data_IF_938754473402
#
_entry.id   IF_938754473402
#
_cell.length_a   1.000
_cell.length_b   1.000
_cell.length_c   1.000
_cell.angle_alpha   90.00
_cell.angle_beta   90.00
_cell.angle_gamma   90.00
#
_symmetry.space_group_name_H-M   'P 1'
#
loop_
_entity.id
_entity.type
_entity.pdbx_description
1 polymer ?
#
# COMPACT_ATOMS: atom_id res chain seq x y z
N UNK A 1 6.32 -15.33 -24.49
CA UNK A 1 5.29 -14.87 -23.75
C UNK A 1 4.54 -15.19 -22.80
N UNK A 2 3.76 -16.58 -23.80
CA UNK A 2 3.10 -17.56 -22.94
C UNK A 2 3.28 -17.95 -21.28
N UNK A 3 4.50 -18.38 -21.07
CA UNK A 3 4.99 -18.24 -19.50
C UNK A 3 4.62 -17.42 -19.08
N UNK A 4 5.17 -16.06 -18.81
CA UNK A 4 5.01 -14.80 -18.43
C UNK A 4 3.73 -15.04 -17.82
N UNK A 5 2.67 -14.69 -18.86
CA UNK A 5 1.22 -14.89 -18.65
C UNK A 5 0.41 -15.38 -17.96
N UNK A 6 0.93 -17.05 -17.88
CA UNK A 6 0.41 -18.21 -17.15
C UNK A 6 0.89 -18.13 -15.53
N UNK A 7 2.51 -17.62 -15.12
CA UNK A 7 3.02 -17.18 -13.93
C UNK A 7 2.14 -15.66 -13.49
N UNK A 8 2.25 -15.17 -14.04
CA UNK A 8 1.63 -13.75 -13.30
C UNK A 8 0.39 -13.72 -13.43
N UNK A 9 -0.64 -14.11 -14.17
CA UNK A 9 -1.95 -14.60 -13.94
C UNK A 9 -2.36 -15.79 -12.65
N UNK A 10 -1.25 -17.11 -12.98
CA UNK A 10 -1.71 -17.65 -11.51
C UNK A 10 -1.13 -17.22 -10.28
N UNK A 11 -0.52 -16.48 -9.94
CA UNK A 11 0.32 -15.85 -9.09
C UNK A 11 -1.06 -14.47 -8.31
N UNK A 12 -1.60 -13.73 -9.22
CA UNK A 12 -2.13 -12.79 -8.54
C UNK A 12 -3.51 -13.04 -8.69
N UNK A 13 -3.83 -14.69 -9.43
CA UNK A 13 -4.92 -15.14 -9.08
C UNK A 13 -5.15 -15.65 -7.36
N UNK A 14 -4.22 -16.17 -7.65
CA UNK A 14 -3.85 -16.79 -6.09
C UNK A 14 -4.16 -15.88 -4.90
N UNK A 15 -3.73 -14.61 -4.89
CA UNK A 15 -3.53 -13.20 -4.13
C UNK A 15 -4.93 -12.94 -4.49
N UNK A 16 -5.74 -12.42 -5.60
CA UNK A 16 -7.24 -12.40 -5.57
C UNK A 16 -8.11 -12.97 -4.70
N UNK A 17 -7.72 -14.45 -4.81
CA UNK A 17 -8.45 -15.97 -3.67
C UNK A 17 -8.23 -15.32 -2.43
N UNK A 18 -7.06 -15.19 -1.69
CA UNK A 18 -6.58 -14.48 -0.77
C UNK A 18 -7.20 -12.99 -0.04
N UNK A 19 -7.47 -12.89 -1.32
CA UNK A 19 -8.33 -11.00 -0.56
C UNK A 19 -9.87 -11.29 -0.40
N UNK A 20 -10.83 -11.81 -1.72
CA UNK A 20 -12.10 -12.28 -1.75
C UNK A 20 -12.84 -13.78 -1.58
N UNK A 21 -12.14 -14.43 -1.40
CA UNK A 21 -12.74 -15.83 -1.29
C UNK A 21 -13.15 -16.52 -0.02
N UNK A 22 -14.24 -16.28 0.52
CA UNK A 22 -14.65 -17.07 1.84
C UNK A 22 -14.08 -17.97 2.19
N UNK A 23 -14.03 -18.92 1.93
CA UNK A 23 -13.16 -20.34 1.42
C UNK A 23 -11.96 -20.54 0.51
N UNK A 24 -10.86 -19.83 0.79
CA UNK A 24 -9.85 -20.03 -0.11
C UNK A 24 -9.00 -20.77 -0.32
N UNK A 25 -9.52 -22.32 0.05
CA UNK A 25 -9.02 -23.61 -0.55
C UNK A 25 -10.16 -23.47 -1.89
N UNK A 26 -11.39 -23.45 -2.17
CA UNK A 26 -12.60 -23.27 -3.02
C UNK A 26 -12.20 -22.50 -3.95
N UNK A 27 -11.66 -21.36 -3.74
CA UNK A 27 -11.06 -20.37 -4.78
C UNK A 27 -9.60 -20.66 -5.18
N UNK A 28 -9.16 -21.30 -4.77
CA UNK A 28 -7.88 -21.90 -5.16
C UNK A 28 -8.23 -23.07 -6.30
N UNK A 29 -9.18 -24.12 -6.01
CA UNK A 29 -9.18 -25.06 -6.85
C UNK A 29 -10.13 -24.64 -8.22
N UNK A 30 -11.04 -23.81 -8.16
CA UNK A 30 -11.43 -22.71 -9.26
C UNK A 30 -10.55 -22.59 -9.82
N UNK A 31 -10.09 -21.80 -9.51
CA UNK A 31 -8.67 -21.11 -10.06
C UNK A 31 -7.89 -22.13 -10.84
N UNK A 32 -7.08 -22.78 -10.03
CA UNK A 32 -6.41 -23.93 -10.69
C UNK A 32 -7.66 -24.75 -12.04
N UNK A 33 -8.78 -24.75 -11.88
CA UNK A 33 -9.46 -25.48 -12.68
C UNK A 33 -9.38 -25.20 -14.08
N UNK A 34 -10.04 -23.43 -14.11
CA UNK A 34 -10.10 -22.75 -14.94
C UNK A 34 -8.69 -22.25 -15.48
N UNK A 35 -7.34 -22.81 -14.59
CA UNK A 35 -6.34 -22.35 -15.66
C UNK A 35 -5.70 -23.74 -15.95
N UNK A 36 -5.85 -24.96 -15.85
CA UNK A 36 -5.95 -26.12 -16.62
C UNK A 36 -6.97 -26.08 -17.79
N UNK A 37 -8.01 -25.99 -17.43
CA UNK A 37 -8.81 -25.85 -18.78
C UNK A 37 -8.55 -24.64 -19.82
N UNK A 38 -7.75 -23.07 -19.54
CA UNK A 38 -7.15 -22.64 -20.21
C UNK A 38 -5.76 -23.11 -21.33
N UNK A 39 -4.81 -23.73 -20.50
CA UNK A 39 -3.72 -24.33 -20.57
C UNK A 39 -3.95 -25.23 -21.64
N UNK A 40 -4.76 -26.22 -21.31
CA UNK A 40 -5.32 -27.80 -22.14
C UNK A 40 -5.94 -26.79 -23.81
N UNK A 41 -6.84 -26.00 -23.78
CA UNK A 41 -7.35 -25.61 -25.03
C UNK A 41 -6.29 -24.80 -25.92
N UNK A 42 -5.25 -23.81 -25.15
CA UNK A 42 -4.30 -23.28 -25.56
C UNK A 42 -2.94 -23.82 -25.78
N UNK A 43 -3.08 -25.55 -25.70
CA UNK A 43 -1.77 -26.06 -26.17
C UNK A 43 -0.75 -25.52 -25.15
N UNK A 44 -0.93 -24.87 -23.87
CA UNK A 44 0.26 -24.34 -23.08
C UNK A 44 0.21 -24.97 -21.38
N UNK A 45 -0.13 -26.26 -21.56
CA UNK A 45 0.11 -27.35 -20.43
C UNK A 45 1.20 -27.03 -19.70
N UNK A 46 2.11 -26.87 -20.29
CA UNK A 46 3.66 -26.82 -19.24
C UNK A 46 3.72 -25.58 -18.62
N UNK A 47 3.76 -24.77 -19.44
CA UNK A 47 3.79 -23.19 -19.43
C UNK A 47 2.12 -22.91 -17.88
N UNK A 48 1.67 -23.58 -18.47
CA UNK A 48 0.14 -23.34 -17.30
C UNK A 48 1.07 -23.67 -16.07
N UNK A 49 1.42 -25.60 -16.38
CA UNK A 49 1.94 -26.17 -14.84
C UNK A 49 2.95 -25.11 -14.13
N UNK A 50 3.96 -24.78 -14.32
CA UNK A 50 5.20 -24.08 -13.80
C UNK A 50 4.25 -22.69 -13.50
N UNK A 51 3.55 -22.24 -14.06
CA UNK A 51 2.43 -20.76 -13.88
C UNK A 51 2.01 -21.13 -12.21
N UNK A 52 1.16 -22.96 -11.99
CA UNK A 52 0.86 -23.17 -10.88
C UNK A 52 1.58 -23.54 -9.80
N UNK A 53 2.96 -24.02 -10.36
CA UNK A 53 4.19 -24.24 -9.17
C UNK A 53 4.58 -23.10 -8.63
N UNK A 54 4.62 -22.31 -9.51
CA UNK A 54 4.91 -20.55 -9.09
C UNK A 54 4.17 -20.03 -8.24
N UNK A 55 2.92 -20.17 -8.69
CA UNK A 55 1.86 -19.70 -7.69
C UNK A 55 2.05 -19.95 -6.81
N UNK A 56 1.98 -21.26 -6.16
CA UNK A 56 2.46 -22.15 -5.14
C UNK A 56 3.65 -22.16 -4.13
N UNK A 57 4.92 -21.74 -4.54
CA UNK A 57 5.76 -21.66 -4.04
C UNK A 57 5.60 -19.31 -3.57
N UNK A 58 4.93 -18.66 -4.23
CA UNK A 58 4.25 -17.04 -4.07
C UNK A 58 3.74 -17.42 -3.02
N UNK A 59 2.53 -18.24 -2.70
CA UNK A 59 1.73 -18.50 -1.70
C UNK A 59 2.24 -19.06 -0.48
N UNK A 60 3.39 -20.01 -0.33
CA UNK A 60 4.06 -19.54 0.63
C UNK A 60 5.06 -18.46 1.40
N UNK A 61 6.15 -17.94 -0.28
CA UNK A 61 7.44 -17.49 0.50
C UNK A 61 6.48 -15.60 0.66
N UNK A 62 5.27 -15.21 -0.04
CA UNK A 62 4.84 -14.11 0.11
C UNK A 62 3.38 -14.20 0.91
N UNK A 63 3.85 -14.45 2.45
CA UNK A 63 1.99 -14.47 3.16
C UNK A 63 1.59 -13.19 3.26
N UNK A 64 -0.05 -13.05 3.25
CA UNK A 64 -0.61 -11.73 3.67
C UNK A 64 -0.96 -11.09 4.65
N UNK A 65 -0.57 -12.05 6.08
CA UNK A 65 -0.84 -11.88 7.20
C UNK A 65 0.37 -11.29 8.04
N UNK A 66 0.81 -12.34 7.72
CA UNK A 66 2.67 -11.95 8.40
C UNK A 66 3.61 -12.12 7.86
N UNK A 67 4.68 -10.74 7.96
CA UNK A 67 5.70 -10.56 7.29
C UNK A 67 6.52 -11.67 6.93
N UNK A 68 6.74 -11.11 5.24
CA UNK A 68 7.48 -12.09 4.18
C UNK A 68 8.90 -12.37 5.08
N UNK A 69 8.88 -13.58 4.93
CA UNK A 69 10.36 -14.53 5.76
C UNK A 69 11.42 -14.55 4.35
N UNK A 70 11.38 -14.43 3.53
CA UNK A 70 12.49 -13.52 2.50
C UNK A 70 12.64 -12.34 2.11
N UNK A 71 11.47 -11.45 3.03
CA UNK A 71 11.54 -9.89 2.74
C UNK A 71 10.96 -9.61 0.67
N UNK A 72 11.50 -8.87 0.22
CA UNK A 72 11.28 -8.63 -1.59
C UNK A 72 11.91 -9.61 -2.25
N UNK A 73 12.86 -10.24 -1.55
CA UNK A 73 13.10 -11.17 -2.84
C UNK A 73 12.48 -12.12 -3.50
N UNK A 74 11.67 -13.18 -3.04
CA UNK A 74 10.40 -13.27 -4.07
C UNK A 74 10.01 -12.39 -5.31
N UNK A 75 9.46 -11.36 -4.93
CA UNK A 75 9.56 -9.90 -5.93
C UNK A 75 10.54 -10.24 -7.24
N UNK A 76 11.89 -9.79 -6.64
CA UNK A 76 12.67 -9.78 -7.59
C UNK A 76 12.88 -11.17 -8.73
N UNK A 77 12.74 -12.24 -7.76
CA UNK A 77 12.47 -13.81 -8.64
C UNK A 77 12.11 -13.51 -9.80
N UNK A 78 10.25 -13.75 -9.23
CA UNK A 78 9.53 -13.50 -10.20
C UNK A 78 9.37 -12.59 -11.31
N UNK A 79 10.16 -11.26 -10.77
CA UNK A 79 10.25 -10.22 -12.43
C UNK A 79 11.02 -10.45 -12.72
N UNK A 80 12.44 -11.50 -12.48
CA UNK A 80 13.52 -11.90 -13.31
C UNK A 80 12.82 -12.93 -13.86
N UNK A 81 12.15 -14.06 -13.63
CA UNK A 81 11.60 -15.00 -14.40
C UNK A 81 10.71 -14.56 -15.49
N UNK A 82 9.79 -13.45 -15.46
CA UNK A 82 8.71 -12.96 -15.93
C UNK A 82 9.55 -12.53 -17.37
N UNK A 83 10.68 -11.70 -17.17
CA UNK A 83 10.81 -10.68 -17.98
C UNK A 83 12.46 -11.64 -19.05
N UNK A 84 12.75 -12.81 -18.19
CA UNK A 84 13.74 -13.72 -18.77
C UNK A 84 12.25 -14.85 -19.95
N UNK A 85 11.06 -14.84 -19.45
CA UNK A 85 10.43 -15.50 -20.16
C UNK A 85 9.38 -14.95 -21.60
N UNK A 86 9.47 -13.45 -21.48
CA UNK A 86 9.49 -12.57 -22.65
C UNK A 86 10.65 -12.86 -23.47
N UNK A 87 11.80 -12.18 -22.83
CA UNK A 87 13.07 -12.03 -23.57
C UNK A 87 13.66 -13.49 -24.60
N UNK A 88 13.74 -14.65 -23.72
CA UNK A 88 14.40 -15.63 -24.48
C UNK A 88 13.22 -16.76 -24.88
N UNK A 89 12.13 -16.51 -24.72
CA UNK A 89 10.56 -17.43 -24.95
C UNK A 89 9.92 -16.38 -25.77
N UNK A 90 9.84 -15.46 -26.77
CA UNK A 90 9.19 -15.07 -27.94
C UNK A 90 7.89 -15.40 -27.75
N UNK A 91 7.03 -15.00 -29.04
CA UNK A 91 5.53 -15.43 -29.49
C UNK A 91 5.92 -17.23 -29.55
N UNK A 92 4.48 -17.26 -29.84
CA UNK A 92 4.63 -18.78 -30.27
C UNK A 92 4.09 -18.85 -31.60
N UNK A 93 4.25 -19.76 -32.70
CA UNK A 93 3.75 -19.69 -34.03
C UNK A 93 2.22 -20.66 -34.14
N UNK A 94 1.98 -21.34 -32.91
CA UNK A 94 0.43 -21.82 -32.96
C UNK A 94 0.17 -21.84 -31.51
N UNK A 95 -0.98 -21.38 -31.51
CA UNK A 95 -1.69 -21.56 -29.81
C UNK A 95 -2.85 -22.66 -29.71
N UNK A 96 -2.73 -23.78 -30.70
CA UNK A 96 -4.05 -24.68 -30.48
C UNK A 96 -5.14 -24.47 -31.13
N UNK A 97 -6.39 -25.02 -30.09
CA UNK A 97 -7.58 -25.14 -30.65
C UNK A 97 -8.32 -23.33 -30.24
N UNK A 98 -7.26 -22.50 -29.60
CA UNK A 98 -7.45 -21.04 -29.84
C UNK A 98 -7.17 -20.35 -31.31
N UNK A 99 -5.77 -20.60 -31.57
CA UNK A 99 -5.05 -20.29 -32.57
C UNK A 99 -5.70 -20.12 -33.70
N UNK A 100 -6.59 -21.08 -34.26
CA UNK A 100 -7.60 -21.04 -35.69
C UNK A 100 -8.87 -20.01 -35.32
N UNK A 101 -9.20 -19.75 -34.20
CA UNK A 101 -10.29 -18.71 -33.72
C UNK A 101 -10.37 -17.25 -33.35
N UNK A 102 -8.97 -17.58 -32.93
CA UNK A 102 -8.15 -16.13 -31.61
C UNK A 102 -7.98 -15.18 -33.53
N UNK A 103 -8.78 -14.22 -33.61
CA UNK A 103 -8.11 -12.88 -34.79
C UNK A 103 -8.67 -11.98 -34.00
N UNK A 104 -8.32 -11.32 -32.62
CA UNK A 104 -8.76 -10.01 -32.00
C UNK A 104 -8.01 -8.60 -32.62
N UNK A 105 -8.75 -8.09 -34.46
CA UNK A 105 -8.43 -6.96 -34.45
C UNK A 105 -8.57 -6.20 -33.79
N UNK A 106 -7.64 -5.12 -33.44
CA UNK A 106 -7.71 -3.76 -32.76
C UNK A 106 -6.97 -3.17 -34.09
N UNK A 107 -7.43 -1.88 -33.20
CA UNK A 107 -6.78 -0.33 -34.05
C UNK A 107 -5.21 -0.53 -34.38
N UNK A 108 -4.67 -1.33 -33.66
CA UNK A 108 -2.75 -1.25 -33.37
C UNK A 108 -2.49 -2.69 -34.40
N UNK A 109 -3.36 -3.33 -34.66
CA UNK A 109 -3.02 -4.80 -35.30
C UNK A 109 -3.66 -6.10 -34.51
N UNK A 110 -3.43 -6.82 -34.82
CA UNK A 110 -3.86 -8.31 -34.51
C UNK A 110 -3.36 -8.45 -32.94
N UNK A 111 -4.13 -8.78 -31.89
CA UNK A 111 -3.58 -9.49 -31.05
C UNK A 111 -3.62 -10.62 -30.63
N UNK A 112 -1.48 -11.38 -30.32
CA UNK A 112 -1.64 -12.73 -30.38
C UNK A 112 -2.30 -13.24 -29.37
N UNK A 113 -2.56 -14.54 -29.00
CA UNK A 113 -3.18 -15.19 -27.65
C UNK A 113 -2.39 -14.96 -26.45
N UNK A 114 -1.00 -15.30 -26.58
CA UNK A 114 0.14 -15.19 -26.17
C UNK A 114 0.10 -13.94 -25.31
N UNK A 115 -0.07 -12.72 -26.30
CA UNK A 115 -0.04 -10.86 -25.66
C UNK A 115 -0.94 -10.98 -25.02
N UNK A 116 -2.13 -11.34 -24.90
CA UNK A 116 -3.58 -11.34 -24.57
C UNK A 116 -3.70 -11.90 -22.96
N UNK A 117 -2.95 -12.99 -23.09
CA UNK A 117 -2.41 -13.92 -21.61
C UNK A 117 -1.36 -13.33 -20.99
N UNK A 118 0.04 -12.34 -21.57
CA UNK A 118 0.35 -12.03 -20.88
C UNK A 118 -0.31 -10.23 -19.90
N UNK A 119 -1.00 -9.75 -21.30
CA UNK A 119 -1.77 -7.96 -20.69
C UNK A 119 -2.71 -8.37 -19.47
N UNK A 120 -3.77 -9.92 -19.84
CA UNK A 120 -3.90 -9.95 -18.90
C UNK A 120 -3.72 -10.59 -17.46
N UNK A 121 -2.44 -11.89 -17.48
CA UNK A 121 -1.99 -11.90 -16.02
C UNK A 121 -1.01 -10.78 -15.46
N UNK A 122 -0.28 -9.92 -16.09
CA UNK A 122 0.16 -8.65 -15.60
C UNK A 122 -0.98 -7.91 -14.64
N UNK A 123 -2.01 -7.65 -15.75
CA UNK A 123 -3.09 -6.98 -14.89
C UNK A 123 -3.79 -7.38 -13.63
N UNK A 124 -3.79 -8.82 -13.94
CA UNK A 124 -4.52 -9.39 -12.70
C UNK A 124 -3.26 -9.35 -11.21
N UNK A 125 -1.85 -9.36 -11.55
CA UNK A 125 -1.09 -9.02 -10.74
C UNK A 125 -1.07 -8.00 -10.18
N UNK A 126 -1.02 -6.65 -11.12
CA UNK A 126 -0.82 -5.22 -10.29
C UNK A 126 -2.21 -5.15 -9.48
N UNK A 127 -3.23 -5.77 -9.78
CA UNK A 127 -4.39 -5.96 -8.65
C UNK A 127 -3.84 -6.05 -7.33
N UNK A 128 -3.51 -7.13 -7.19
CA UNK A 128 -3.48 -7.34 -5.77
C UNK A 128 -1.49 -7.94 -5.22
N UNK A 129 -1.13 -8.82 -5.90
CA UNK A 129 0.12 -8.94 -5.73
C UNK A 129 1.46 -8.07 -5.56
N UNK A 130 1.01 -7.22 -6.54
CA UNK A 130 1.88 -5.98 -6.61
C UNK A 130 1.74 -5.14 -4.72
N UNK A 131 0.55 -5.13 -4.58
CA UNK A 131 0.47 -4.74 -2.85
C UNK A 131 1.27 -5.39 -1.85
N UNK A 132 1.26 -6.55 -2.07
CA UNK A 132 2.18 -7.38 -1.36
C UNK A 132 3.84 -7.09 -1.68
N UNK A 133 4.10 -6.88 -2.71
CA UNK A 133 5.17 -6.75 -3.50
C UNK A 133 5.87 -5.04 -2.71
N UNK A 134 4.73 -4.13 -2.78
CA UNK A 134 5.15 -2.70 -2.27
C UNK A 134 5.61 -2.74 -1.00
N UNK A 135 4.31 -3.77 -0.38
CA UNK A 135 4.64 -3.63 1.84
C UNK A 135 5.96 -4.68 1.59
N UNK A 136 6.55 -5.63 1.30
CA UNK A 136 8.03 -6.36 1.69
C UNK A 136 9.14 -5.42 1.08
N UNK A 137 8.52 -4.42 0.34
CA UNK A 137 10.18 -3.56 0.10
C UNK A 137 9.95 -2.38 1.67
N UNK A 138 8.75 -1.78 1.40
CA UNK A 138 8.40 -0.77 3.10
C UNK A 138 9.19 -1.60 4.09
N UNK A 139 8.58 -3.17 4.24
CA UNK A 139 9.06 -4.15 5.70
C UNK A 139 10.92 -4.06 5.41
N UNK A 140 11.44 -4.31 4.50
CA UNK A 140 12.67 -4.45 4.05
C UNK A 140 13.75 -2.70 4.83
N UNK A 141 13.66 -1.70 4.12
CA UNK A 141 14.19 -0.88 4.80
C UNK A 141 13.92 -0.25 6.24
N UNK A 142 13.61 -0.69 6.84
CA UNK A 142 13.02 -0.21 8.48
C UNK A 142 12.88 1.08 8.68
N UNK A 143 12.69 1.52 7.64
CA UNK A 143 11.33 3.20 7.78
C UNK A 143 10.45 3.25 8.68
N UNK A 144 10.02 2.19 8.85
CA UNK A 144 8.78 1.86 10.06
C UNK A 144 8.93 1.58 11.42
N UNK A 145 9.31 2.27 12.36
CA UNK A 145 9.19 1.85 13.88
C UNK A 145 7.90 2.82 14.25
N UNK A 146 6.88 2.31 14.50
CA UNK A 146 5.18 2.75 14.68
C UNK A 146 5.70 3.75 15.99
N UNK A 147 5.35 4.97 16.19
CA UNK A 147 5.66 5.81 17.27
C UNK A 147 4.94 5.59 18.50
N UNK A 148 3.84 4.86 17.65
CA UNK A 148 2.97 4.20 18.43
C UNK A 148 3.64 2.64 19.60
N UNK A 149 4.08 1.55 18.60
CA UNK A 149 5.28 0.93 19.54
C UNK A 149 6.26 1.21 20.40
N UNK A 150 7.00 2.58 20.36
CA UNK A 150 7.89 3.55 20.66
C UNK A 150 6.78 3.81 22.08
N UNK A 151 5.73 4.41 22.11
CA UNK A 151 4.96 4.99 22.75
C UNK A 151 4.46 3.81 23.90
N UNK A 152 3.77 2.29 23.58
CA UNK A 152 3.52 1.22 24.60
C UNK A 152 4.43 0.87 24.88
N UNK A 153 6.08 0.74 24.41
CA UNK A 153 7.29 0.61 24.53
C UNK A 153 7.51 1.15 26.08
N UNK A 154 7.51 2.77 26.28
CA UNK A 154 7.84 3.41 27.20
C UNK A 154 6.45 3.31 28.52
N UNK A 155 5.28 2.63 27.77
CA UNK A 155 4.64 2.44 29.12
C UNK A 155 4.29 1.51 29.30
N UNK A 156 4.62 0.27 28.93
CA UNK A 156 5.11 -1.02 29.75
C UNK A 156 6.42 -1.56 29.93
N UNK A 157 7.34 0.06 29.89
CA UNK A 157 8.39 -0.03 31.57
C UNK A 157 7.76 -0.03 32.54
N UNK A 158 8.39 -0.86 33.77
CA UNK A 158 7.57 -1.00 34.61
C UNK A 158 8.09 0.13 35.83
N UNK A 159 9.41 0.64 35.87
CA UNK A 159 10.42 1.06 36.44
C UNK A 159 10.91 2.18 35.97
N UNK A 160 10.75 3.30 35.13
CA UNK A 160 11.33 4.72 34.97
C UNK A 160 10.22 5.89 35.82
N UNK A 161 10.19 5.96 37.27
CA UNK A 161 9.73 7.00 38.04
C UNK A 161 10.78 8.24 37.79
N UNK A 162 10.17 9.49 37.29
CA UNK A 162 11.47 10.74 36.82
C UNK A 162 11.94 11.06 38.54
N UNK A 163 13.08 10.77 38.67
CA UNK A 163 13.53 11.15 40.05
C UNK A 163 13.65 12.90 40.48
N UNK A 164 12.84 13.42 40.93
CA UNK A 164 12.71 15.06 40.77
C UNK A 164 14.12 15.25 41.58
N UNK A 165 15.32 15.75 40.36
CA UNK A 165 16.48 16.21 41.04
C UNK A 165 17.11 17.15 39.66
N UNK A 166 16.58 17.91 38.79
CA UNK A 166 17.39 18.30 38.14
C UNK A 166 16.60 20.13 38.03
N UNK A 167 17.47 20.27 39.43
CA UNK A 167 17.40 21.97 39.81
C UNK A 167 18.09 22.71 39.00
N UNK A 168 17.58 23.79 38.37
CA UNK A 168 18.24 24.75 37.57
C UNK A 168 19.62 25.38 37.94
N UNK A 169 20.79 25.04 38.07
CA UNK A 169 21.79 25.81 38.61
C UNK A 169 21.88 27.34 38.10
N UNK A 170 21.58 28.24 38.74
CA UNK A 170 21.62 29.75 38.68
C UNK A 170 23.16 29.82 38.52
N UNK A 171 23.36 30.67 37.56
CA UNK A 171 24.83 31.25 37.53
C UNK A 171 24.82 32.37 38.32
N UNK A 172 25.66 32.90 39.28
CA UNK A 172 26.00 33.88 40.02
C UNK A 172 26.65 35.07 39.53
N UNK A 173 26.02 35.79 39.80
CA UNK A 173 26.11 37.29 39.11
C UNK A 173 26.51 37.90 40.48
N UNK A 174 27.24 38.46 40.38
CA UNK A 174 28.07 38.96 41.64
C UNK A 174 27.54 41.04 41.54
N UNK A 175 27.45 41.05 43.23
CA UNK A 175 26.82 42.33 42.89
C UNK A 175 27.59 43.66 43.23
N UNK A 176 27.85 44.72 42.41
CA UNK A 176 28.44 45.84 42.53
C UNK A 176 27.40 47.48 42.46
N UNK A 177 27.55 48.68 43.02
CA UNK A 177 26.98 49.62 42.76
C UNK A 177 25.61 50.17 42.90
N UNK A 178 25.28 51.89 43.18
CA UNK A 178 24.34 51.98 43.98
C UNK A 178 24.36 53.53 42.90
N UNK A 179 22.76 54.00 43.03
CA UNK A 179 22.38 55.27 42.79
C UNK A 179 21.24 55.50 41.42
N UNK A 180 20.08 56.25 41.52
CA UNK A 180 19.23 57.18 42.79
C UNK A 180 18.24 57.63 42.26
N UNK A 181 17.16 58.07 43.54
CA UNK A 181 16.67 59.09 43.04
C UNK A 181 14.93 58.45 42.44
N UNK A 182 14.02 59.72 42.26
CA UNK A 182 12.96 60.10 41.52
C UNK A 182 11.60 59.70 42.17
N UNK A 183 10.45 59.78 42.75
CA UNK A 183 9.27 59.78 42.59
C UNK A 183 8.47 60.43 40.86
N UNK A 184 7.13 59.60 40.39
CA UNK A 184 5.57 59.72 41.62
C UNK A 184 4.95 59.14 40.75
N UNK A 185 3.45 58.62 41.22
CA UNK A 185 2.69 58.11 42.34
C UNK A 185 1.33 58.19 42.33
N UNK A 186 0.22 57.41 42.64
CA UNK A 186 -1.07 57.62 42.94
C UNK A 186 -1.87 57.25 41.74
N UNK A 187 -2.79 56.40 41.36
CA UNK A 187 -4.29 56.29 42.26
C UNK A 187 -4.82 54.73 41.86
N UNK A 188 -5.21 53.69 42.84
CA UNK A 188 -7.09 54.10 43.03
C UNK A 188 -7.98 53.40 41.89
N UNK A 189 -8.59 53.13 42.41
CA UNK A 189 -9.51 52.26 43.45
C UNK A 189 -9.94 50.91 43.24
N UNK A 190 -10.40 50.01 43.90
CA UNK A 190 -11.33 48.95 44.50
C UNK A 190 -13.04 48.59 43.27
N UNK A 191 -13.70 47.63 43.59
CA UNK A 191 -13.45 46.46 43.81
C UNK A 191 -15.15 45.38 44.35
N UNK A 192 -14.62 44.27 44.57
CA UNK A 192 -16.12 43.71 44.96
C UNK A 192 -17.15 43.51 44.82
N UNK A 193 -17.78 42.31 44.35
CA UNK A 193 -17.29 40.85 44.83
C UNK A 193 -18.38 39.67 45.33
N UNK A 194 -18.25 38.57 46.02
CA UNK A 194 -19.13 37.70 46.73
C UNK A 194 -19.94 37.01 45.22
N UNK A 195 -20.70 35.76 45.70
CA UNK A 195 -20.46 34.53 46.99
C UNK A 195 -20.48 33.11 46.72
N UNK A 196 -20.07 32.57 47.26
CA UNK A 196 -20.03 30.63 47.43
C UNK A 196 -21.39 30.30 47.78
N UNK A 197 -21.99 29.34 47.26
CA UNK A 197 -22.97 28.28 48.14
C UNK A 197 -22.77 27.12 47.28
N UNK A 198 -22.45 26.07 48.21
CA UNK A 198 -22.78 24.41 48.03
C UNK A 198 -23.86 23.77 48.51
N UNK A 199 -24.54 22.99 47.66
CA UNK A 199 -25.58 21.55 47.97
C UNK A 199 -25.44 20.59 47.50
N UNK A 200 -25.98 19.82 47.38
CA UNK A 200 -25.72 18.18 46.60
C UNK A 200 -27.24 17.97 46.87
N UNK A 201 -27.29 16.37 46.19
CA UNK A 201 -28.38 15.17 45.81
C UNK A 201 -29.73 15.94 45.49
N UNK A 202 -30.02 14.82 44.65
CA UNK A 202 -30.90 14.41 44.25
C UNK A 202 -30.88 13.14 43.56
N UNK A 203 -31.49 11.84 43.24
CA UNK A 203 -31.47 10.97 42.41
C UNK A 203 -32.87 9.96 42.09
N UNK A 204 -33.36 10.24 40.93
CA UNK A 204 -34.51 8.95 40.36
C UNK A 204 -34.21 8.70 39.17
N UNK A 205 -34.33 6.94 39.33
CA UNK A 205 -33.83 6.75 37.67
C UNK A 205 -35.26 6.25 36.83
N UNK A 206 -35.87 6.50 35.50
CA UNK A 206 -36.25 5.42 34.82
C UNK A 206 -36.44 6.42 33.25
N UNK A 207 -36.15 5.73 32.54
CA UNK A 207 -35.80 6.09 31.11
C UNK A 207 -35.01 5.37 30.06
N UNK A 208 -35.24 3.83 30.05
CA UNK A 208 -34.54 2.77 29.06
C UNK A 208 -34.86 3.69 27.30
N UNK A 209 -34.37 4.70 26.96
CA UNK A 209 -34.28 5.48 25.38
C UNK A 209 -34.00 4.56 24.53
N UNK A 210 -34.73 4.36 23.70
CA UNK A 210 -34.83 3.21 22.59
C UNK A 210 -32.75 3.63 21.71
N UNK A 211 -32.38 2.71 22.42
CA UNK A 211 -30.86 2.75 21.67
C UNK A 211 -30.59 2.93 20.34
N UNK A 212 -31.22 3.96 18.82
CA UNK A 212 -31.05 3.63 17.86
C UNK A 212 -29.40 3.26 17.57
N UNK A 213 -29.20 2.04 16.90
CA UNK A 213 -27.80 1.56 17.02
C UNK A 213 -26.64 2.29 16.04
N UNK A 214 -26.00 3.22 16.76
CA UNK A 214 -25.12 4.24 16.01
C UNK A 214 -24.64 3.46 15.01
N UNK A 215 -25.21 3.72 13.39
CA UNK A 215 -24.66 2.91 12.29
C UNK A 215 -23.45 3.75 12.26
N UNK A 216 -21.91 3.20 12.53
CA UNK A 216 -20.84 2.79 12.90
C UNK A 216 -20.06 4.08 11.21
N UNK A 217 -19.73 5.26 11.15
CA UNK A 217 -19.25 5.73 10.19
C UNK A 217 -18.05 4.84 9.64
N UNK A 218 -17.41 3.80 10.43
CA UNK A 218 -16.14 3.00 9.98
C UNK A 218 -16.52 2.25 8.98
N UNK A 219 -18.44 1.82 8.54
CA UNK A 219 -18.60 1.10 7.29
C UNK A 219 -18.56 1.96 6.36
N UNK A 220 -18.01 2.99 6.22
CA UNK A 220 -17.24 3.63 5.20
C UNK A 220 -16.20 3.12 4.28
N UNK A 221 -16.01 3.72 2.66
CA UNK A 221 -15.74 2.70 1.92
C UNK A 221 -14.62 2.08 1.91
N UNK A 222 -14.33 0.78 1.30
CA UNK A 222 -13.24 0.07 1.57
C UNK A 222 -12.29 0.79 0.18
N UNK A 223 -12.48 1.94 -0.39
CA UNK A 223 -11.50 2.84 -1.25
C UNK A 223 -10.30 3.18 -1.41
N UNK A 224 -10.03 3.10 0.11
CA UNK A 224 -8.37 3.26 0.48
C UNK A 224 -7.34 2.18 -0.18
N UNK A 225 -8.09 1.18 0.23
CA UNK A 225 -7.62 -0.23 -0.09
C UNK A 225 -7.62 -0.22 -2.10
N UNK A 226 -8.57 0.45 -2.75
CA UNK A 226 -8.35 0.01 -4.11
C UNK A 226 -7.88 0.85 -5.24
N UNK A 227 -7.61 2.03 -4.29
CA UNK A 227 -7.39 3.33 -5.20
C UNK A 227 -5.34 2.90 -5.85
N UNK A 228 -4.84 2.44 -4.87
CA UNK A 228 -3.19 1.91 -5.65
C UNK A 228 -3.46 1.09 -6.61
N UNK A 229 -4.06 -0.12 -6.93
CA UNK A 229 -4.15 -1.10 -7.52
C UNK A 229 -4.85 -0.14 -8.59
N UNK A 230 -6.15 0.62 -8.69
CA UNK A 230 -6.44 1.47 -9.69
C UNK A 230 -5.40 2.06 -10.35
N UNK A 231 -4.40 3.03 -9.63
CA UNK A 231 -3.73 4.16 -10.21
C UNK A 231 -2.56 3.00 -10.81
N UNK A 232 -2.40 1.73 -10.02
CA UNK A 232 -1.36 1.26 -11.13
C UNK A 232 -1.96 0.14 -12.68
N UNK A 233 -2.86 0.22 -12.57
CA UNK A 233 -3.57 -0.34 -14.05
C UNK A 233 -3.92 1.37 -14.56
N UNK A 234 -4.43 2.27 -14.29
CA UNK A 234 -4.18 3.30 -14.56
C UNK A 234 -2.86 3.80 -15.40
N UNK A 235 -1.83 3.75 -14.45
CA UNK A 235 -0.50 4.17 -15.38
C UNK A 235 -0.26 2.97 -16.35
N UNK A 236 -0.41 1.75 -16.28
CA UNK A 236 -0.32 0.69 -17.60
C UNK A 236 -1.30 0.70 -18.68
N UNK A 237 -1.94 1.27 -18.24
CA UNK A 237 -2.95 1.33 -19.96
C UNK A 237 -2.62 2.79 -20.59
N UNK A 238 -2.55 4.65 -19.20
CA UNK A 238 -1.63 5.25 -20.41
C UNK A 238 -0.74 5.08 -20.66
N UNK A 239 0.10 4.26 -20.31
CA UNK A 239 1.48 4.19 -21.06
C UNK A 239 1.63 3.66 -22.27
N UNK A 240 0.90 2.37 -22.62
CA UNK A 240 0.76 1.53 -23.36
C UNK A 240 -0.74 2.17 -24.42
N UNK A 241 -1.41 3.21 -23.87
CA UNK A 241 -1.77 4.14 -24.95
C UNK A 241 -0.95 5.87 -25.39
N UNK A 242 0.21 5.70 -24.74
CA UNK A 242 0.91 6.60 -24.94
C UNK A 242 0.57 7.91 -24.38
N UNK A 243 -0.59 7.91 -23.69
CA UNK A 243 -1.49 9.12 -22.59
C UNK A 243 -0.41 9.59 -22.15
N UNK A 244 1.08 9.94 -22.49
CA UNK A 244 1.89 10.66 -21.40
C UNK A 244 1.75 11.84 -20.94
N UNK A 245 1.06 13.01 -21.27
CA UNK A 245 0.85 13.88 -20.44
C UNK A 245 -0.57 13.51 -19.38
N UNK A 246 -0.92 12.95 -19.68
CA UNK A 246 -2.14 12.42 -18.40
C UNK A 246 -1.60 12.10 -17.62
N UNK A 247 -0.43 10.56 -17.66
CA UNK A 247 0.07 10.07 -16.59
C UNK A 247 1.00 11.18 -15.85
N UNK A 248 1.49 12.25 -16.71
CA UNK A 248 2.56 13.14 -16.20
C UNK A 248 1.89 13.73 -15.24
N UNK A 249 0.29 14.25 -15.60
CA UNK A 249 -0.65 15.01 -15.04
C UNK A 249 -1.04 14.69 -13.47
N UNK A 250 -1.62 12.97 -13.99
CA UNK A 250 -1.19 12.41 -12.32
C UNK A 250 -0.58 12.05 -11.92
N UNK A 251 0.84 12.02 -11.96
CA UNK A 251 2.12 11.73 -10.90
C UNK A 251 2.16 13.06 -10.42
N UNK A 252 2.03 14.41 -10.90
CA UNK A 252 1.90 15.26 -10.59
C UNK A 252 0.97 16.25 -9.29
N UNK A 253 -0.50 15.43 -9.97
CA UNK A 253 -1.40 15.48 -8.73
C UNK A 253 -1.37 14.62 -7.95
N UNK A 254 -0.59 13.89 -7.79
CA UNK A 254 -0.71 12.27 -6.48
C UNK A 254 0.26 13.44 -5.30
N UNK A 255 1.10 14.04 -6.08
CA UNK A 255 2.73 14.67 -5.16
C UNK A 255 2.13 15.89 -4.71
N UNK A 256 1.40 16.75 -5.12
CA UNK A 256 0.61 17.94 -4.46
C UNK A 256 -0.43 17.96 -3.63
N UNK A 257 -1.50 16.59 -4.04
CA UNK A 257 -1.96 16.54 -2.91
C UNK A 257 -1.84 15.64 -1.76
N UNK A 258 -0.35 15.54 -1.68
CA UNK A 258 0.06 14.64 -0.34
C UNK A 258 0.86 15.58 0.03
N UNK A 259 1.63 16.39 -0.67
CA UNK A 259 2.30 17.33 0.01
C UNK A 259 1.69 18.12 1.51
N UNK A 260 1.06 18.56 1.77
CA UNK A 260 0.38 19.02 2.99
C UNK A 260 0.78 17.83 3.96
N UNK A 261 0.12 16.98 4.07
CA UNK A 261 0.87 15.76 5.21
C UNK A 261 2.20 15.14 5.05
N UNK A 262 2.74 15.19 3.99
CA UNK A 262 4.22 15.02 4.44
C UNK A 262 4.97 16.59 4.92
N UNK A 263 4.60 17.41 4.78
CA UNK A 263 5.22 18.55 5.47
C UNK A 263 4.65 19.36 6.79
N UNK A 264 3.86 17.75 7.19
CA UNK A 264 3.10 18.03 8.62
C UNK A 264 3.70 16.91 9.30
N UNK A 265 4.66 15.80 8.49
CA UNK A 265 5.99 15.25 9.54
C UNK A 265 6.76 15.52 9.97
N UNK A 266 6.76 15.52 11.49
CA UNK A 266 7.54 16.54 12.50
C UNK A 266 9.02 15.51 12.06
N UNK A 267 10.30 15.79 12.92
CA UNK A 267 11.60 15.67 13.19
C UNK A 267 12.12 13.91 12.31
N UNK A 268 11.05 12.96 12.37
CA UNK A 268 11.74 12.05 12.32
C UNK A 268 10.96 11.45 10.61
N UNK A 269 10.57 12.68 9.99
CA UNK A 269 10.18 12.36 8.07
C UNK A 269 9.55 11.08 7.97
N UNK A 270 9.10 9.94 8.73
CA UNK A 270 8.95 8.75 8.30
C UNK A 270 7.70 8.62 7.92
N UNK A 271 6.69 9.07 7.78
CA UNK A 271 5.10 9.14 6.72
C UNK A 271 5.62 9.57 5.62
N UNK A 272 6.38 10.55 5.27
CA UNK A 272 6.98 11.19 4.15
C UNK A 272 7.60 10.26 3.78
N UNK A 273 8.90 9.42 3.93
CA UNK A 273 9.70 8.43 3.48
C UNK A 273 8.63 7.13 3.16
N UNK A 274 7.91 6.94 3.82
CA UNK A 274 6.96 5.76 3.83
C UNK A 274 6.29 6.14 2.00
N UNK A 275 5.38 7.14 2.47
CA UNK A 275 4.77 7.59 1.11
C UNK A 275 5.51 7.65 0.01
N UNK A 276 6.69 8.32 -0.31
CA UNK A 276 7.60 8.59 -1.19
C UNK A 276 8.32 7.36 -1.53
N UNK A 277 8.83 6.18 -0.78
CA UNK A 277 9.29 4.90 -1.28
C UNK A 277 8.12 3.98 -1.87
N UNK A 278 6.89 3.89 -1.22
CA UNK A 278 5.73 3.38 -1.49
C UNK A 278 4.86 3.13 -2.94
N UNK A 279 4.87 4.52 -3.19
CA UNK A 279 4.58 5.36 -4.23
C UNK A 279 5.51 4.83 -5.53
N UNK A 280 7.20 5.44 -5.19
CA UNK A 280 7.93 4.89 -6.32
C UNK A 280 8.08 3.68 -6.45
N UNK A 281 7.89 2.64 -5.63
CA UNK A 281 7.71 1.09 -6.06
C UNK A 281 7.09 0.80 -6.97
N UNK A 282 5.67 1.26 -6.23
CA UNK A 282 4.72 1.01 -6.95
C UNK A 282 4.35 1.48 -8.32
N UNK A 283 5.22 3.05 -8.63
CA UNK A 283 4.98 3.58 -10.07
C UNK A 283 5.89 2.56 -10.63
N UNK A 284 6.78 2.22 -9.98
CA UNK A 284 8.03 0.97 -11.09
C UNK A 284 7.53 -0.12 -11.64
N UNK A 285 7.00 -0.62 -10.46
CA UNK A 285 5.76 -1.55 -10.69
C UNK A 285 4.98 -1.49 -11.70
N UNK A 286 4.12 -0.34 -11.99
CA UNK A 286 3.73 -0.23 -12.83
C UNK A 286 3.70 -0.07 -14.03
N UNK A 287 4.64 0.64 -14.44
CA UNK A 287 5.53 1.34 -15.39
C UNK A 287 6.40 -0.01 -15.71
N UNK A 288 7.43 -0.67 -15.28
CA UNK A 288 7.77 -2.20 -15.70
C UNK A 288 6.57 -2.92 -16.19
N UNK A 289 5.46 -3.22 -15.32
CA UNK A 289 4.43 -4.06 -15.68
C UNK A 289 3.95 -3.58 -17.63
N UNK A 290 3.62 -1.99 -17.80
CA UNK A 290 3.49 -1.40 -18.95
C UNK A 290 4.53 -1.99 -20.20
N UNK A 291 5.82 -1.71 -19.95
CA UNK A 291 7.05 -2.06 -20.71
C UNK A 291 7.27 -3.54 -20.80
N UNK A 292 7.05 -4.95 -20.03
CA UNK A 292 6.84 -5.96 -20.58
C UNK A 292 5.99 -6.50 -21.17
N UNK A 293 5.03 -5.66 -21.45
CA UNK A 293 3.49 -6.10 -22.30
C UNK A 293 4.10 -5.27 -23.36
N UNK A 294 4.43 -3.72 -23.24
CA UNK A 294 4.89 -3.14 -24.83
C UNK A 294 5.89 -4.22 -25.14
N UNK A 295 7.25 -4.20 -25.04
CA UNK A 295 8.59 -5.43 -25.52
C UNK A 295 7.84 -6.46 -26.31
N UNK A 296 6.90 -7.12 -25.38
CA UNK A 296 6.37 -8.39 -25.74
C UNK A 296 5.24 -8.07 -27.00
N UNK A 297 4.71 -6.68 -27.23
CA UNK A 297 4.18 -6.62 -28.61
C UNK A 297 4.99 -6.08 -29.91
N UNK A 298 6.32 -5.70 -29.62
CA UNK A 298 7.23 -5.38 -30.43
C UNK A 298 8.31 -6.33 -30.63
N UNK A 299 8.16 -7.65 -29.66
CA UNK A 299 9.51 -8.82 -30.51
C UNK A 299 9.01 -9.69 -31.40
#
# INVERSE_FOLDING_TARGET
>A
MIVAGFILLAVGSADLVRQFAPRRWVGYLTVAVMLLLLGSVSDALLPMVLGLVVGALWVWCMPAERRAPLGFWPAVLLGVLSIGSVVWLGARTDAGLIGSVWSVRSPFGEIPFDLALLTMGTGVFLLESANLVVRAALDGEHTWRPAELRRAAVLDSPDEQPTASDTPVAHPVAPGAQADDGAIGVIGEAGVGAADAVAAEQSEPAGEADAVPARDPRAGFKGGRLIGPLERILVMLLTLAAAYPILAAMLAAKGIVRFPEISRDGETGARAEYFLVGSLVSWVIGLGAAFLVWWAAHS
#
